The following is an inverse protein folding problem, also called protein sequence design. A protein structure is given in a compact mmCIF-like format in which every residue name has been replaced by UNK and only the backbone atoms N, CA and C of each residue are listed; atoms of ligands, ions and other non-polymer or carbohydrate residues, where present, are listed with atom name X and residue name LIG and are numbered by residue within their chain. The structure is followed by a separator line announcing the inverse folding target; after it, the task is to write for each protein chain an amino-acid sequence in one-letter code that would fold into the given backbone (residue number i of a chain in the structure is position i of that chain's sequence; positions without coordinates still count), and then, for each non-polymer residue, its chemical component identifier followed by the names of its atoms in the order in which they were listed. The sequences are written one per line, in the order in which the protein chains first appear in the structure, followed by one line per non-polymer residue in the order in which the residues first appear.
data_IF_074405829779
#
_entry.id   IF_074405829779
#
_cell.length_a   1.000
_cell.length_b   1.000
_cell.length_c   1.000
_cell.angle_alpha   90.00
_cell.angle_beta   90.00
_cell.angle_gamma   90.00
#
_symmetry.space_group_name_H-M   'P 1'
#
loop_
_entity.id
_entity.type
_entity.pdbx_description
1 polymer ?
#
# COMPACT_ATOMS: atom_id res chain seq x y z
N UNK A 1 14.57 14.84 -9.17
CA UNK A 1 13.79 14.06 -9.32
C UNK A 1 13.91 12.31 -9.41
N UNK A 2 14.50 12.05 -9.83
CA UNK A 2 15.65 10.76 -9.45
C UNK A 2 16.06 10.43 -8.21
N UNK A 3 16.11 11.46 -7.26
CA UNK A 3 16.71 10.94 -6.47
C UNK A 3 15.89 10.80 -5.40
N UNK A 4 14.37 11.97 -5.19
CA UNK A 4 13.51 11.51 -4.48
C UNK A 4 12.80 10.10 -4.71
N UNK A 5 12.37 9.78 -6.20
CA UNK A 5 12.18 8.54 -5.96
C UNK A 5 12.99 7.40 -5.65
N UNK A 6 13.87 7.44 -5.89
CA UNK A 6 15.21 6.45 -4.96
C UNK A 6 14.93 6.59 -3.03
N UNK A 7 15.08 7.54 -2.60
CA UNK A 7 15.05 8.15 -1.25
C UNK A 7 13.92 7.17 -0.92
N UNK A 8 12.43 7.47 -1.84
CA UNK A 8 11.31 6.99 -1.41
C UNK A 8 11.77 5.08 -1.22
N UNK A 9 11.95 4.87 -2.57
CA UNK A 9 12.32 3.21 -2.38
C UNK A 9 12.96 2.90 -1.44
N UNK A 10 14.26 3.59 -1.09
CA UNK A 10 15.19 3.36 0.25
C UNK A 10 14.20 3.08 1.64
N UNK A 11 13.36 3.92 1.66
CA UNK A 11 12.45 4.60 2.81
C UNK A 11 11.44 2.96 2.75
N UNK A 12 10.77 2.77 1.99
CA UNK A 12 10.20 1.57 1.80
C UNK A 12 10.98 0.12 1.54
N UNK A 13 12.32 -0.02 1.45
CA UNK A 13 12.86 -0.82 1.65
C UNK A 13 13.04 -1.29 3.61
N UNK A 14 13.05 -0.32 3.99
CA UNK A 14 13.07 -0.29 5.62
C UNK A 14 12.44 -1.64 6.25
N UNK A 15 10.98 -1.72 5.40
CA UNK A 15 10.12 -2.48 5.96
C UNK A 15 10.16 -4.24 5.73
N UNK A 16 11.32 -4.10 4.86
CA UNK A 16 12.07 -5.76 4.83
C UNK A 16 12.62 -6.13 6.42
N UNK A 17 13.33 -5.17 7.00
CA UNK A 17 13.76 -5.65 7.71
C UNK A 17 13.10 -5.67 9.49
N UNK A 18 13.00 -6.74 10.05
CA UNK A 18 12.10 -7.45 10.76
C UNK A 18 13.16 -7.39 11.96
N UNK A 19 14.53 -7.54 11.96
CA UNK A 19 15.91 -7.77 12.82
C UNK A 19 15.40 -7.58 14.04
N UNK A 20 15.04 -6.44 14.49
CA UNK A 20 14.05 -5.70 15.83
C UNK A 20 12.67 -5.68 15.64
N UNK A 21 11.71 -6.44 15.71
CA UNK A 21 10.38 -7.11 15.89
C UNK A 21 9.73 -5.43 17.10
N UNK A 22 10.22 -5.22 17.71
CA UNK A 22 9.36 -4.16 18.78
C UNK A 22 9.05 -3.18 18.23
N UNK A 23 10.19 -2.55 17.68
CA UNK A 23 9.98 -1.59 16.72
C UNK A 23 9.71 -1.47 15.33
N UNK A 24 9.35 -2.52 14.83
CA UNK A 24 8.24 -2.45 13.65
C UNK A 24 7.59 -1.97 13.48
N UNK A 25 6.82 -1.83 14.52
CA UNK A 25 5.09 -1.43 14.32
C UNK A 25 5.70 0.41 14.03
N UNK A 26 6.42 1.00 14.86
CA UNK A 26 6.73 2.62 14.46
C UNK A 26 7.37 2.50 13.13
N UNK A 27 8.06 1.68 13.20
CA UNK A 27 8.86 1.81 11.46
C UNK A 27 7.98 2.03 10.29
N UNK A 28 6.89 1.06 10.71
CA UNK A 28 6.14 0.96 9.86
C UNK A 28 5.53 2.10 9.39
N UNK A 29 4.51 3.05 10.48
CA UNK A 29 4.10 4.00 10.95
C UNK A 29 4.44 5.11 10.02
N UNK A 30 6.37 5.56 10.64
CA UNK A 30 7.01 6.64 10.11
C UNK A 30 6.94 6.00 8.26
N UNK A 31 7.32 5.07 7.65
CA UNK A 31 7.27 4.56 6.31
C UNK A 31 5.73 4.79 5.59
N UNK A 32 4.90 4.40 6.03
CA UNK A 32 3.20 4.93 5.63
C UNK A 32 3.43 6.24 5.98
N UNK A 33 3.85 7.14 6.12
CA UNK A 33 3.58 8.46 6.31
C UNK A 33 4.60 9.04 5.11
N UNK A 34 5.47 8.62 4.86
CA UNK A 34 6.49 9.19 3.99
C UNK A 34 5.63 8.70 2.55
N UNK A 35 5.52 7.24 2.22
CA UNK A 35 4.53 6.82 1.39
C UNK A 35 3.54 7.52 1.07
N UNK A 36 2.68 7.95 1.91
CA UNK A 36 1.41 8.92 1.58
C UNK A 36 1.75 9.73 1.70
N UNK A 37 3.08 10.62 1.76
CA UNK A 37 3.69 12.03 1.19
C UNK A 37 4.31 11.74 -0.09
N UNK A 38 4.89 10.88 -0.53
CA UNK A 38 5.20 10.74 -1.86
C UNK A 38 4.05 10.69 -3.13
N UNK A 39 2.92 10.00 -2.73
CA UNK A 39 1.67 9.35 -3.05
C UNK A 39 0.91 10.62 -3.29
N UNK A 40 0.81 12.39 -2.19
CA UNK A 40 0.23 13.23 -2.11
C UNK A 40 1.26 14.19 -3.35
N UNK A 41 2.35 14.52 -4.04
CA UNK A 41 3.33 14.89 -4.10
C UNK A 41 3.33 14.48 -5.44
N UNK A 42 3.24 12.83 -6.21
CA UNK A 42 2.72 12.58 -7.74
C UNK A 42 1.64 13.15 -7.65
N UNK A 43 0.38 13.27 -6.95
CA UNK A 43 -0.93 13.58 -7.64
C UNK A 43 -0.73 14.66 -7.40
N UNK A 44 -0.16 15.73 -6.76
CA UNK A 44 -0.34 17.06 -6.96
C UNK A 44 0.39 17.51 -8.27
N UNK A 45 1.57 17.08 -8.48
CA UNK A 45 2.23 17.21 -9.94
C UNK A 45 1.61 16.71 -11.28
N UNK A 46 0.92 15.41 -11.31
CA UNK A 46 -0.10 15.08 -11.78
C UNK A 46 -0.93 16.33 -12.56
N UNK A 47 -1.81 16.65 -11.28
CA UNK A 47 -2.84 17.83 -11.77
C UNK A 47 -2.05 18.76 -11.77
N UNK A 48 -1.10 19.51 -11.23
CA UNK A 48 -0.49 20.86 -12.00
C UNK A 48 0.06 20.39 -13.48
N UNK A 49 0.20 19.37 -14.01
CA UNK A 49 0.42 19.02 -15.45
C UNK A 49 -1.05 18.81 -16.26
N UNK A 50 -1.96 18.79 -15.71
CA UNK A 50 -3.31 18.78 -16.37
C UNK A 50 -4.22 19.98 -16.11
N UNK A 51 -3.52 21.41 -15.47
CA UNK A 51 -3.93 22.97 -15.17
C UNK A 51 -3.24 23.37 -16.30
N UNK A 52 -2.05 23.08 -16.16
CA UNK A 52 -1.00 23.76 -16.65
C UNK A 52 -0.15 23.65 -17.41
N UNK A 53 0.19 24.55 -18.98
CA UNK A 53 1.45 24.16 -20.07
C UNK A 53 3.07 23.82 -19.98
N UNK A 54 3.84 23.33 -20.69
CA UNK A 54 5.28 23.20 -19.95
C UNK A 54 5.76 24.63 -20.10
N UNK A 55 5.54 26.14 -20.45
CA UNK A 55 5.65 27.06 -19.50
C UNK A 55 5.29 27.77 -18.30
N UNK A 56 4.06 26.90 -17.77
CA UNK A 56 3.69 27.65 -16.60
C UNK A 56 2.36 27.82 -16.53
N UNK A 57 2.30 28.42 -17.82
CA UNK A 57 0.73 28.93 -17.84
C UNK A 57 -0.55 28.24 -17.59
N UNK A 58 -1.77 28.31 -16.80
CA UNK A 58 -2.28 28.26 -16.82
C UNK A 58 -3.82 28.08 -17.52
N UNK A 59 -3.58 27.02 -18.01
CA UNK A 59 -4.64 26.60 -19.63
C UNK A 59 -5.88 26.42 -18.82
N UNK A 60 -6.35 25.52 -17.66
CA UNK A 60 -7.72 25.32 -17.22
C UNK A 60 -7.66 25.18 -15.84
N UNK A 61 -8.31 25.24 -14.49
CA UNK A 61 -8.99 24.84 -13.40
C UNK A 61 -9.38 23.75 -13.80
N UNK A 62 -9.23 22.27 -13.08
CA UNK A 62 -10.06 21.12 -12.94
C UNK A 62 -10.41 21.08 -11.72
N UNK A 63 -11.72 21.21 -11.76
CA UNK A 63 -12.95 21.00 -11.45
C UNK A 63 -12.73 20.58 -9.93
N UNK A 64 -13.08 20.49 -8.43
CA UNK A 64 -13.10 19.87 -7.32
C UNK A 64 -13.33 18.12 -7.75
N UNK A 65 -14.41 17.83 -8.62
CA UNK A 65 -14.96 16.75 -8.84
C UNK A 65 -14.92 16.25 -10.22
N UNK A 66 -13.50 16.30 -10.77
CA UNK A 66 -13.38 16.15 -12.14
C UNK A 66 -13.22 14.60 -12.56
N UNK A 67 -13.34 13.97 -13.47
CA UNK A 67 -13.41 12.87 -13.71
C UNK A 67 -11.91 12.77 -14.83
N UNK A 68 -11.64 11.67 -15.08
CA UNK A 68 -10.48 11.17 -16.32
C UNK A 68 -10.67 11.75 -17.68
N UNK A 69 -12.29 12.41 -18.13
CA UNK A 69 -12.35 13.05 -19.25
C UNK A 69 -12.16 14.81 -19.10
N UNK A 70 -11.95 14.87 -18.16
CA UNK A 70 -11.71 16.57 -17.58
C UNK A 70 -10.12 16.55 -17.82
N UNK A 71 -9.33 15.57 -17.81
CA UNK A 71 -7.67 15.22 -17.88
C UNK A 71 -6.92 15.40 -19.33
N UNK A 72 -6.53 16.42 -19.18
CA UNK A 72 -5.48 16.61 -20.30
C UNK A 72 -4.49 15.31 -20.86
N UNK A 73 -4.32 15.25 -22.26
CA UNK A 73 -3.49 14.24 -22.79
C UNK A 73 -2.31 14.19 -22.18
N UNK A 74 -1.65 14.74 -22.11
CA UNK A 74 0.15 15.05 -21.15
C UNK A 74 -0.22 14.85 -20.19
N UNK A 75 -0.76 14.67 -19.28
CA UNK A 75 -0.95 14.69 -17.65
C UNK A 75 -1.46 13.37 -17.71
N UNK A 76 -2.21 12.58 -18.81
CA UNK A 76 -2.70 11.21 -18.38
C UNK A 76 -1.13 10.34 -18.80
N UNK A 77 -0.54 11.09 -19.99
CA UNK A 77 0.89 10.46 -20.65
C UNK A 77 1.75 10.73 -19.00
N UNK A 78 1.72 11.38 -18.38
CA UNK A 78 2.94 11.45 -17.16
C UNK A 78 2.68 10.35 -16.20
N UNK A 79 1.18 10.47 -15.82
CA UNK A 79 0.52 9.92 -14.81
C UNK A 79 0.75 7.77 -15.36
N UNK A 80 0.50 7.75 -16.65
CA UNK A 80 1.02 6.52 -16.96
C UNK A 80 3.10 6.46 -16.87
N UNK A 81 3.66 7.48 -16.79
CA UNK A 81 4.90 7.40 -16.82
C UNK A 81 5.67 7.00 -15.57
N UNK A 82 4.65 7.52 -14.42
CA UNK A 82 4.66 7.45 -12.99
C UNK A 82 4.13 5.63 -12.66
N UNK A 83 3.13 5.50 -12.73
CA UNK A 83 3.50 3.83 -12.91
C UNK A 83 4.13 3.03 -13.50
N UNK A 84 4.36 2.95 -14.83
CA UNK A 84 6.02 2.39 -15.53
C UNK A 84 7.21 2.46 -14.32
N UNK A 85 7.29 3.80 -13.88
CA UNK A 85 8.71 3.60 -13.28
C UNK A 85 8.28 2.65 -11.89
N UNK A 86 7.18 2.94 -11.17
CA UNK A 86 6.94 2.34 -10.00
C UNK A 86 6.89 1.01 -10.45
N UNK A 87 6.11 0.50 -11.20
CA UNK A 87 6.23 -1.17 -11.68
C UNK A 87 7.60 -1.49 -12.10
N UNK A 88 8.63 -0.85 -12.82
CA UNK A 88 9.95 -1.21 -12.82
C UNK A 88 10.95 -1.27 -11.64
N UNK A 89 10.34 -1.47 -10.56
CA UNK A 89 11.02 -1.69 -9.32
C UNK A 89 10.97 -3.19 -8.93
N UNK A 90 12.28 -3.66 -9.16
CA UNK A 90 12.40 -5.11 -8.95
C UNK A 90 12.06 -5.72 -7.41
N UNK A 91 12.28 -5.12 -6.33
CA UNK A 91 12.41 -5.38 -4.86
C UNK A 91 10.28 -5.60 -4.93
N UNK A 92 9.92 -6.93 -4.45
CA UNK A 92 8.65 -6.90 -4.22
C UNK A 92 7.90 -5.94 -3.09
N UNK A 93 8.73 -5.93 -1.96
CA UNK A 93 7.72 -5.38 -0.74
C UNK A 93 8.24 -3.66 -1.36
N UNK A 94 9.15 -2.78 -1.46
CA UNK A 94 8.87 -1.30 -2.01
C UNK A 94 8.09 -1.15 -3.10
N UNK A 95 7.94 -2.02 -3.78
CA UNK A 95 7.09 -1.99 -5.04
C UNK A 95 5.39 -1.70 -4.91
N UNK A 96 5.33 -2.62 -3.70
CA UNK A 96 3.75 -2.86 -3.54
C UNK A 96 3.43 -1.34 -2.60
N UNK A 97 4.31 -1.12 -1.50
CA UNK A 97 4.14 0.30 -0.83
C UNK A 97 4.28 1.22 -2.05
N UNK A 98 4.92 1.39 -3.00
CA UNK A 98 5.18 2.23 -3.85
C UNK A 98 3.20 2.63 -4.35
N UNK A 99 3.05 1.33 -4.89
CA UNK A 99 2.37 1.09 -6.19
C UNK A 99 0.45 1.54 -5.17
N UNK A 100 0.50 0.92 -3.97
CA UNK A 100 -0.47 1.19 -3.24
C UNK A 100 -0.99 2.86 -2.69
N UNK A 101 1.27 3.62 -2.28
CA UNK A 101 1.32 4.83 -2.54
C UNK A 101 0.14 6.02 -3.68
N UNK A 102 0.28 5.28 -4.98
CA UNK A 102 0.20 6.04 -5.93
C UNK A 102 -1.32 5.50 -6.62
N UNK A 103 -1.74 4.79 -5.86
CA UNK A 103 -3.31 4.03 -6.50
C UNK A 103 -4.41 5.32 -6.44
N UNK A 104 -4.30 6.59 -5.54
CA UNK A 104 -5.58 7.35 -6.23
C UNK A 104 -5.30 8.29 -7.78
N UNK A 105 -3.92 8.13 -8.46
CA UNK A 105 -3.80 8.78 -9.58
C UNK A 105 -4.20 7.97 -10.73
N UNK A 106 -4.80 6.62 -10.36
CA UNK A 106 -5.72 6.21 -11.41
C UNK A 106 -6.99 7.00 -11.74
N UNK A 107 -7.31 8.07 -10.95
CA UNK A 107 -8.46 8.95 -11.22
C UNK A 107 -8.27 9.82 -12.47
N UNK A 108 -6.95 9.60 -12.39
CA UNK A 108 -6.49 10.74 -13.71
C UNK A 108 -6.68 9.97 -14.85
N UNK A 109 -6.73 8.51 -14.88
CA UNK A 109 -6.89 8.07 -16.38
C UNK A 109 -7.85 6.76 -16.25
N UNK A 110 -8.58 6.43 -15.60
CA UNK A 110 -9.55 5.59 -15.36
C UNK A 110 -11.23 6.48 -14.73
N UNK A 111 -12.28 5.77 -14.90
CA UNK A 111 -13.30 6.57 -14.40
C UNK A 111 -13.46 5.77 -13.12
N UNK A 112 -13.22 4.36 -12.94
CA UNK A 112 -13.77 3.40 -12.11
C UNK A 112 -12.50 3.87 -10.44
N UNK A 113 -12.67 3.28 -9.40
CA UNK A 113 -11.71 3.26 -8.32
C UNK A 113 -10.96 2.21 -8.99
N UNK A 114 -10.18 2.06 -8.23
CA UNK A 114 -9.07 1.23 -8.40
C UNK A 114 -8.87 -0.16 -8.04
N UNK A 115 -10.36 -0.62 -8.32
CA UNK A 115 -10.13 -2.09 -7.37
C UNK A 115 -9.37 -3.24 -7.84
N UNK A 116 -9.17 -3.45 -9.22
CA UNK A 116 -8.75 -4.49 -9.92
C UNK A 116 -7.10 -4.35 -9.63
N UNK A 117 -6.62 -3.33 -9.81
CA UNK A 117 -5.33 -2.96 -8.79
C UNK A 117 -5.12 -3.44 -7.44
N UNK A 118 -6.10 -3.02 -6.49
CA UNK A 118 -6.31 -3.32 -5.64
C UNK A 118 -6.35 -4.76 -5.55
N UNK A 119 -6.92 -5.56 -6.04
CA UNK A 119 -6.98 -7.14 -5.90
C UNK A 119 -5.85 -7.48 -6.58
N UNK A 120 -4.79 -7.33 -7.46
CA UNK A 120 -3.94 -7.91 -8.11
C UNK A 120 -2.72 -7.17 -6.65
N UNK A 121 -2.31 -6.25 -6.03
CA UNK A 121 -1.52 -5.51 -4.82
C UNK A 121 -1.87 -6.62 -3.55
N UNK A 122 -3.29 -7.30 -3.67
CA UNK A 122 -3.88 -7.88 -2.48
C UNK A 122 -3.33 -9.64 -2.79
N UNK A 123 -3.15 -10.08 -4.18
CA UNK A 123 -2.24 -11.18 -4.43
C UNK A 123 -1.12 -11.17 -4.17
N UNK A 124 -0.37 -10.09 -4.32
CA UNK A 124 1.58 -9.70 -4.51
C UNK A 124 2.08 -9.82 -3.22
N UNK A 125 0.61 -9.59 -1.55
CA UNK A 125 1.03 -9.51 -0.17
C UNK A 125 1.61 -10.71 -0.05
N UNK A 126 0.92 -12.32 -0.90
CA UNK A 126 1.34 -13.17 -0.69
C UNK A 126 2.87 -13.95 -0.86
N UNK A 127 3.41 -12.82 -1.78
CA UNK A 127 5.12 -12.67 -1.77
C UNK A 127 6.02 -11.83 -0.52
N UNK A 128 5.11 -11.67 0.64
CA UNK A 128 5.80 -11.78 1.82
C UNK A 128 6.21 -12.70 2.66
N UNK A 129 7.31 -13.14 2.87
CA UNK A 129 7.25 -14.35 4.06
C UNK A 129 7.31 -14.03 5.24
N UNK A 130 7.48 -12.70 5.76
CA UNK A 130 7.55 -12.48 7.10
C UNK A 130 5.97 -12.17 7.59
N UNK A 131 5.46 -12.60 8.59
CA UNK A 131 4.25 -12.68 8.97
C UNK A 131 4.04 -10.99 9.27
N UNK A 132 4.92 -10.68 10.51
CA UNK A 132 5.03 -9.45 10.76
C UNK A 132 5.00 -8.18 9.82
N UNK A 133 6.12 -8.31 8.75
CA UNK A 133 6.27 -7.35 8.00
C UNK A 133 4.43 -7.58 6.93
N UNK A 134 4.36 -8.73 6.29
CA UNK A 134 3.23 -9.13 5.93
C UNK A 134 1.94 -8.96 6.61
N UNK A 135 1.48 -8.71 7.80
CA UNK A 135 0.26 -8.19 8.75
C UNK A 135 0.35 -6.83 8.30
N UNK A 136 1.03 -5.80 8.10
CA UNK A 136 1.44 -4.43 8.03
C UNK A 136 0.90 -3.79 6.60
N UNK A 137 1.70 -4.17 5.69
CA UNK A 137 1.73 -4.16 4.55
C UNK A 137 -0.20 -4.46 4.07
N UNK A 138 -0.43 -5.37 4.84
CA UNK A 138 -2.26 -5.81 4.54
C UNK A 138 -2.83 -4.77 5.08
N UNK A 139 -2.74 -4.02 6.22
CA UNK A 139 -2.98 -3.02 6.87
C UNK A 139 -2.84 -2.34 6.25
N UNK A 140 -1.37 -1.16 5.27
CA UNK A 140 -1.72 -0.59 4.75
C UNK A 140 -3.12 -0.66 3.02
N UNK A 141 -2.78 -1.61 2.73
CA UNK A 141 -3.30 -2.44 1.46
C UNK A 141 -5.05 -1.43 2.08
N UNK A 142 -5.37 -2.39 3.17
CA UNK A 142 -6.68 -1.96 4.21
C UNK A 142 -7.61 -0.47 4.06
N UNK A 143 -5.84 0.09 4.56
CA UNK A 143 -6.35 1.88 4.88
C UNK A 143 -6.67 2.49 3.37
N UNK A 144 -5.79 2.34 1.99
CA UNK A 144 -5.73 2.69 0.85
C UNK A 144 -6.99 2.30 0.66
N UNK A 145 -7.44 0.82 0.44
CA UNK A 145 -8.61 0.88 -0.30
C UNK A 145 -10.06 1.04 -0.02
N UNK A 146 -9.82 1.63 1.66
CA UNK A 146 -10.83 2.24 2.35
C UNK A 146 -11.06 3.51 1.71
N UNK A 147 -10.05 4.17 1.39
CA UNK A 147 -9.79 5.61 1.11
C UNK A 147 -10.36 5.80 -0.18
N UNK A 148 -10.40 4.58 -1.27
CA UNK A 148 -10.41 4.56 -2.72
C UNK A 148 -11.45 4.24 -3.22
N UNK A 149 -12.03 2.75 -2.37
CA UNK A 149 -13.17 2.61 -3.00
C UNK A 149 -14.50 2.38 -2.21
N UNK A 150 -15.91 2.35 -2.59
CA UNK A 150 -16.87 2.73 -2.23
C UNK A 150 -16.68 1.25 -1.08
N UNK A 151 -17.98 1.93 -0.27
CA UNK A 151 -17.67 0.69 1.54
C UNK A 151 -18.37 -0.99 0.52
N UNK A 152 -19.01 -0.95 -0.21
CA UNK A 152 -19.28 -2.42 -0.46
C UNK A 152 -18.44 -3.18 -1.52
N UNK A 153 -17.33 -2.34 -1.86
CA UNK A 153 -15.77 -2.61 -2.63
C UNK A 153 -15.32 -3.44 -1.57
N UNK A 154 -15.14 -5.05 -1.01
CA UNK A 154 -14.21 -5.27 -0.56
C UNK A 154 -13.71 -6.54 -0.34
N UNK A 155 -13.94 -6.88 -1.73
CA UNK A 155 -13.50 -8.62 -2.27
C UNK A 155 -12.31 -8.73 -1.96
N UNK A 156 -11.80 -7.61 -2.53
CA UNK A 156 -10.14 -7.91 -2.30
C UNK A 156 -9.61 -7.72 -1.10
N UNK A 157 -9.88 -7.23 0.15
CA UNK A 157 -9.87 -7.48 1.59
C UNK A 157 -10.46 -8.99 1.84
N UNK A 158 -11.64 -9.51 1.41
CA UNK A 158 -11.93 -10.24 2.32
C UNK A 158 -11.10 -11.79 1.58
N UNK A 159 -10.87 -12.00 0.61
CA UNK A 159 -9.79 -12.52 -0.10
C UNK A 159 -8.31 -12.72 0.32
N UNK A 160 -7.93 -11.18 0.58
CA UNK A 160 -6.74 -11.23 1.45
C UNK A 160 -6.57 -11.87 3.02
N UNK A 161 -7.49 -11.70 3.45
CA UNK A 161 -7.74 -12.09 4.89
C UNK A 161 -8.06 -13.73 4.75
N UNK A 162 -9.01 -13.99 4.38
CA UNK A 162 -8.75 -15.37 3.50
C UNK A 162 -7.56 -16.44 3.66
N UNK A 163 -6.91 -15.51 2.84
CA UNK A 163 -5.29 -16.15 2.30
C UNK A 163 -4.22 -16.01 3.83
N UNK A 164 -4.69 -15.46 4.51
CA UNK A 164 -3.73 -14.80 5.83
C UNK A 164 -4.51 -15.22 6.93
N UNK A 165 -5.66 -15.87 7.28
CA UNK A 165 -6.17 -15.94 8.44
C UNK A 165 -5.41 -17.88 8.73
N UNK A 166 -5.16 -18.21 7.69
CA UNK A 166 -5.09 -20.25 7.84
C UNK A 166 -3.17 -19.81 8.37
N UNK A 167 -2.88 -19.05 7.53
CA UNK A 167 -1.01 -18.54 7.91
C UNK A 167 -1.12 -18.48 9.25
N UNK A 168 -1.78 -17.25 9.77
CA UNK A 168 -2.00 -16.95 11.44
C UNK A 168 -2.28 -17.92 12.33
N UNK A 169 -3.21 -19.02 11.53
CA UNK A 169 -3.69 -19.82 13.14
C UNK A 169 -2.39 -21.14 13.49
N UNK A 170 -1.67 -21.06 12.05
CA UNK A 170 -0.14 -22.01 12.01
C UNK A 170 0.91 -20.95 13.67
N UNK A 171 0.52 -19.46 13.24
CA UNK A 171 1.17 -19.26 14.18
C UNK A 171 0.84 -19.15 15.53
N UNK A 172 -0.16 -19.43 15.98
CA UNK A 172 -1.07 -19.80 17.01
C UNK A 172 -0.96 -21.17 17.94
N UNK A 173 -0.04 -22.11 17.12
CA UNK A 173 0.01 -23.42 17.56
C UNK A 173 1.48 -23.25 17.84
N UNK A 174 1.86 -23.62 18.79
CA UNK A 174 3.27 -23.88 19.42
C UNK A 174 4.17 -24.55 18.75
N UNK A 175 4.03 -25.77 18.13
CA UNK A 175 4.51 -26.60 17.27
C UNK A 175 5.36 -26.44 15.91
N UNK A 176 4.07 -25.31 15.23
CA UNK A 176 4.30 -25.08 14.17
C UNK A 176 5.05 -23.49 14.30
N UNK A 177 4.67 -22.86 15.36
CA UNK A 177 5.77 -21.39 15.06
C UNK A 177 6.77 -22.00 15.31
N UNK A 178 7.34 -22.82 15.92
CA UNK A 178 9.09 -22.75 16.52
C UNK A 178 9.46 -23.22 15.41
N UNK A 179 8.85 -23.93 14.27
CA UNK A 179 9.36 -24.07 12.87
C UNK A 179 9.00 -22.62 12.06
N UNK A 180 8.92 -21.98 12.42
CA UNK A 180 8.67 -20.76 11.54
C UNK A 180 9.93 -19.88 11.80
N UNK A 181 11.00 -19.31 10.73
CA UNK A 181 12.13 -19.00 10.76
C UNK A 181 12.40 -17.57 11.50
N UNK A 182 10.95 -16.77 10.96
CA UNK A 182 11.33 -15.25 11.91
C UNK A 182 10.77 -15.23 12.89
N UNK A 183 9.96 -16.12 13.75
CA UNK A 183 9.72 -15.68 15.05
C UNK A 183 11.06 -16.81 15.71
N UNK A 184 11.83 -18.45 15.29
CA UNK A 184 12.80 -18.32 15.84
C UNK A 184 13.73 -17.67 15.95
N UNK A 185 13.96 -16.13 14.93
CA UNK A 185 15.13 -15.20 15.35
C UNK A 185 14.87 -14.18 15.63
N UNK A 186 13.77 -13.42 15.96
CA UNK A 186 13.21 -12.75 16.43
C UNK A 186 13.48 -12.46 17.59
N UNK A 187 14.10 -13.66 18.33
CA UNK A 187 14.80 -12.83 19.74
C UNK A 187 13.66 -12.63 21.00
N UNK A 188 12.62 -12.58 20.64
CA UNK A 188 11.71 -12.10 21.73
C UNK A 188 10.32 -13.83 22.23
N UNK A 189 9.86 -13.43 22.63
CA UNK A 189 8.92 -14.06 23.69
C UNK A 189 7.52 -14.82 22.20
N UNK A 190 7.03 -15.74 21.43
CA UNK A 190 5.64 -16.08 20.40
C UNK A 190 4.79 -14.83 20.75
N UNK A 191 4.31 -15.03 22.10
CA UNK A 191 3.31 -14.01 22.57
C UNK A 191 3.31 -12.53 22.31
N UNK A 192 4.85 -12.13 22.46
CA UNK A 192 4.55 -10.78 22.30
C UNK A 192 5.42 -10.58 20.68
N UNK A 193 5.69 -11.31 19.66
CA UNK A 193 5.55 -11.13 18.46
C UNK A 193 3.87 -11.25 17.82
N UNK A 194 2.96 -12.29 18.14
CA UNK A 194 1.92 -12.03 18.13
C UNK A 194 1.59 -11.10 18.45
N UNK A 195 1.46 -10.08 19.62
CA UNK A 195 0.71 -9.08 19.97
C UNK A 195 1.23 -7.59 19.06
N UNK A 196 2.41 -7.58 18.46
CA UNK A 196 2.63 -6.46 17.19
C UNK A 196 2.20 -6.84 16.12
N UNK A 197 1.45 -7.95 15.78
CA UNK A 197 0.98 -8.20 14.67
C UNK A 197 -0.63 -7.87 14.90
N UNK A 198 -1.28 -7.59 15.99
CA UNK A 198 -2.89 -7.54 16.34
C UNK A 198 -3.40 -6.14 15.84
N UNK A 199 -2.49 -4.91 16.11
CA UNK A 199 -2.76 -3.91 15.58
C UNK A 199 -3.72 -3.72 13.93
N UNK A 200 -2.52 -4.30 12.78
CA UNK A 200 -2.35 -4.57 11.87
C UNK A 200 -3.96 -5.15 12.03
N UNK A 201 -4.15 -6.34 12.24
CA UNK A 201 -5.27 -7.64 12.21
C UNK A 201 -6.29 -7.32 12.57
N UNK A 202 -6.36 -6.07 13.74
CA UNK A 202 -7.77 -5.57 14.04
C UNK A 202 -7.87 -4.46 13.05
N UNK A 203 -7.03 -3.56 12.56
CA UNK A 203 -7.39 -2.92 11.30
C UNK A 203 -8.34 -3.42 10.20
N UNK A 204 -7.56 -4.84 9.63
CA UNK A 204 -7.94 -5.34 8.26
C UNK A 204 -9.51 -5.96 8.66
N UNK A 205 -9.63 -7.07 9.87
CA UNK A 205 -11.15 -7.04 10.16
C UNK A 205 -12.11 -6.00 10.11
N UNK A 206 -11.77 -4.62 11.26
CA UNK A 206 -12.13 -3.47 10.72
C UNK A 206 -13.26 -2.81 9.43
N UNK A 207 -12.01 -3.16 8.70
CA UNK A 207 -12.33 -2.55 7.56
C UNK A 207 -13.38 -3.46 6.09
N UNK A 208 -12.94 -4.85 7.01
CA UNK A 208 -13.73 -5.85 5.91
C UNK A 208 -15.66 -6.08 6.69
N UNK A 209 -15.50 -5.78 8.32
CA UNK A 209 -16.61 -5.66 8.88
C UNK A 209 -17.37 -3.76 8.57
N UNK A 210 -16.88 -3.07 8.11
CA UNK A 210 -17.22 -1.70 8.00
C UNK A 210 -18.83 -1.97 7.11
N UNK A 211 -20.10 -1.56 7.75
CA UNK A 211 -21.11 -1.16 6.56
C UNK A 211 -21.85 -2.67 7.18
N UNK A 212 -21.35 -3.79 7.78
CA UNK A 212 -22.36 -5.08 7.87
C UNK A 212 -22.39 -4.90 9.72
N UNK A 213 -24.48 -3.98 9.30
CA UNK A 213 -24.76 -3.65 9.68
C UNK A 213 -26.31 -2.74 9.48
#
# INVERSE_FOLDING_TARGET
RINALKLAIQAAKLLRDTSVPAFYPILFVLVADIMDTIGRLVFDRIRLKAECENGGARVATLPAAFTCADVRAEAKVLCRNWFAKIASVQELVPRIYMELAILRCYHFVQASPPVTQLARLARMCRGVGDPLAASYLRAYLACKGLTLCPPDEKEYLIGQLSDFMPQYGLLLHPDTAVRNAYLASAAMPRQEYLNLMDPALDWQLHCCARGAG
#
